data_IF_960036999171
#
_entry.id   IF_960036999171
#
_cell.length_a   1.000
_cell.length_b   1.000
_cell.length_c   1.000
_cell.angle_alpha   90.00
_cell.angle_beta   90.00
_cell.angle_gamma   90.00
#
_symmetry.space_group_name_H-M   'P 1'
#
loop_
_entity.id
_entity.type
_entity.pdbx_description
1 polymer ?
#
# COMPACT_ATOMS: atom_id res chain seq x y z
N UNK A 1 -8.72 -7.81 -2.95
CA UNK A 1 -7.42 -8.07 -2.97
C UNK A 1 -6.36 -7.45 -3.65
N UNK A 2 -5.42 -6.60 -3.40
CA UNK A 2 -4.30 -6.04 -4.11
C UNK A 2 -3.28 -7.12 -4.40
N UNK A 3 -2.33 -6.77 -5.58
CA UNK A 3 -1.05 -7.55 -6.27
C UNK A 3 -0.23 -6.56 -5.67
N UNK A 4 0.71 -6.86 -4.98
CA UNK A 4 1.98 -6.01 -4.48
C UNK A 4 3.01 -6.54 -4.92
N UNK A 5 4.25 -5.78 -5.86
CA UNK A 5 5.47 -6.29 -6.24
C UNK A 5 6.37 -5.36 -6.14
N UNK A 6 7.35 -5.64 -5.86
CA UNK A 6 9.01 -4.98 -5.41
C UNK A 6 9.11 -3.63 -7.23
N UNK A 7 8.98 -2.28 -6.40
CA UNK A 7 9.47 -1.59 -7.55
C UNK A 7 10.66 -1.19 -7.47
N UNK A 8 12.02 -1.44 -8.37
CA UNK A 8 13.18 -0.92 -8.39
C UNK A 8 13.47 0.52 -9.34
N UNK A 9 13.83 1.19 -8.79
CA UNK A 9 14.56 2.27 -9.85
C UNK A 9 15.95 2.41 -9.63
N UNK A 10 16.71 2.32 -11.08
CA UNK A 10 18.30 2.31 -11.26
C UNK A 10 18.86 1.21 -10.39
N UNK A 11 18.28 -0.23 -10.23
CA UNK A 11 18.72 -1.16 -9.30
C UNK A 11 18.85 -0.95 -8.00
N UNK A 12 17.93 0.16 -7.39
CA UNK A 12 17.53 0.49 -5.96
C UNK A 12 16.10 0.33 -5.48
N UNK A 13 16.34 -0.94 -4.30
CA UNK A 13 14.77 -1.00 -4.18
C UNK A 13 13.72 0.50 -3.50
N UNK A 14 12.63 1.09 -4.22
CA UNK A 14 12.64 2.16 -4.13
C UNK A 14 10.93 2.23 -3.18
N UNK A 15 10.56 1.26 -3.47
CA UNK A 15 9.23 0.93 -2.60
C UNK A 15 8.28 -0.68 -3.62
N UNK A 16 7.00 -0.87 -3.18
CA UNK A 16 6.27 -1.66 -3.79
C UNK A 16 5.19 -1.19 -4.49
N UNK A 17 5.05 -1.41 -5.81
CA UNK A 17 3.87 -1.09 -6.97
C UNK A 17 2.99 -1.96 -6.66
N UNK A 18 1.91 -1.47 -6.64
CA UNK A 18 0.16 -1.90 -6.34
C UNK A 18 -0.57 -2.00 -7.14
N UNK A 19 -1.26 -2.75 -7.51
CA UNK A 19 -2.19 -2.91 -8.90
C UNK A 19 -3.46 -3.53 -8.13
N UNK A 20 -4.44 -3.39 -8.74
CA UNK A 20 -5.97 -3.71 -8.36
C UNK A 20 -5.86 -5.64 -8.72
N UNK A 21 -6.49 -6.49 -8.29
CA UNK A 21 -6.29 -7.49 -8.18
C UNK A 21 -8.12 -8.27 -8.87
N UNK A 22 -8.63 -8.99 -7.85
CA UNK A 22 -10.46 -9.42 -7.89
C UNK A 22 -11.04 -8.26 -7.93
N UNK A 23 -10.59 -7.29 -6.87
CA UNK A 23 -11.41 -6.16 -6.25
C UNK A 23 -10.95 -4.69 -6.76
N UNK A 24 -11.57 -4.42 -7.86
CA UNK A 24 -10.99 -2.92 -7.97
C UNK A 24 -12.01 -2.34 -7.24
N UNK A 25 -13.01 -2.15 -6.82
CA UNK A 25 -13.68 -1.28 -5.89
C UNK A 25 -13.52 -1.12 -4.28
N UNK A 26 -12.79 -1.95 -4.01
CA UNK A 26 -11.97 -1.91 -2.91
C UNK A 26 -10.98 -1.26 -2.90
N UNK A 27 -10.04 -1.57 -4.49
CA UNK A 27 -8.87 -1.01 -4.36
C UNK A 27 -8.61 1.04 -4.57
N UNK A 28 -10.15 1.35 -5.45
CA UNK A 28 -10.92 2.77 -5.66
C UNK A 28 -10.89 3.20 -4.25
N UNK A 29 -11.98 2.59 -3.51
CA UNK A 29 -12.15 3.21 -2.36
C UNK A 29 -10.99 3.64 -0.97
N UNK A 30 -9.54 2.99 -1.50
CA UNK A 30 -8.53 3.27 -0.66
C UNK A 30 -8.07 4.86 -1.33
N UNK A 31 -8.39 5.00 -1.97
CA UNK A 31 -8.18 5.89 -2.92
C UNK A 31 -6.55 5.79 -3.72
N UNK A 32 -6.51 4.65 -3.88
CA UNK A 32 -4.88 4.18 -4.79
C UNK A 32 -5.63 3.62 -6.47
N UNK A 33 -4.25 3.87 -7.12
CA UNK A 33 -4.59 3.98 -8.42
C UNK A 33 -3.60 2.89 -8.76
N UNK A 34 -3.97 2.56 -10.20
CA UNK A 34 -3.14 1.41 -10.52
C UNK A 34 -1.62 1.72 -11.46
N UNK A 35 -0.97 1.18 -10.83
CA UNK A 35 0.86 1.77 -11.08
C UNK A 35 1.45 2.37 -9.59
N UNK A 36 0.43 2.72 -8.67
CA UNK A 36 1.11 3.75 -8.04
C UNK A 36 2.02 2.78 -7.22
N UNK A 37 3.48 3.72 -6.97
CA UNK A 37 4.10 3.15 -5.95
C UNK A 37 4.44 3.58 -4.57
N UNK A 38 4.28 2.39 -3.79
CA UNK A 38 4.23 2.91 -2.18
C UNK A 38 5.51 2.98 -1.94
N UNK A 39 5.91 4.11 -1.17
CA UNK A 39 7.34 4.46 -0.88
C UNK A 39 7.82 4.51 0.17
N UNK A 40 6.47 4.87 1.73
CA UNK A 40 6.48 5.07 2.57
C UNK A 40 5.22 5.00 3.36
N UNK A 41 4.99 3.93 4.65
CA UNK A 41 3.75 3.88 5.32
C UNK A 41 4.36 4.79 6.74
N UNK A 42 3.06 5.45 7.12
CA UNK A 42 3.33 5.96 8.47
C UNK A 42 4.61 6.67 9.11
N UNK A 43 6.02 7.03 8.13
CA UNK A 43 6.92 7.65 8.23
C UNK A 43 8.57 6.37 7.74
N UNK A 44 7.59 5.10 7.76
CA UNK A 44 8.65 3.42 7.62
C UNK A 44 8.79 3.90 6.01
N UNK A 45 10.14 4.00 5.57
CA UNK A 45 10.33 3.71 4.42
C UNK A 45 10.35 2.37 3.94
N UNK A 46 9.88 2.01 2.33
CA UNK A 46 9.91 0.75 1.68
C UNK A 46 10.82 0.23 0.67
N UNK A 47 12.12 1.12 1.40
CA UNK A 47 13.25 0.79 0.31
C UNK A 47 14.22 -0.62 0.96
N UNK A 48 13.52 -1.25 1.52
CA UNK A 48 13.82 -2.75 1.89
C UNK A 48 12.98 -3.67 2.28
N UNK A 49 13.12 -4.71 2.04
CA UNK A 49 12.16 -6.39 1.88
C UNK A 49 11.98 -6.52 3.23
N UNK A 50 12.55 -6.51 4.28
CA UNK A 50 12.35 -6.21 5.39
C UNK A 50 11.00 -5.47 6.25
N UNK A 51 11.35 -4.25 5.44
CA UNK A 51 10.22 -3.32 6.13
C UNK A 51 8.73 -3.65 5.73
N UNK A 52 8.90 -4.49 4.72
CA UNK A 52 7.47 -5.04 4.22
C UNK A 52 6.65 -5.62 5.08
N UNK A 53 7.09 -6.56 5.90
CA UNK A 53 6.42 -7.37 6.94
C UNK A 53 6.00 -6.26 7.75
N UNK A 54 7.23 -5.69 8.36
CA UNK A 54 7.09 -4.72 9.58
C UNK A 54 5.35 -3.63 9.03
N UNK A 55 5.75 -3.34 7.98
CA UNK A 55 4.21 -2.62 7.35
C UNK A 55 3.03 -2.82 7.91
N UNK A 56 2.80 -4.79 7.25
CA UNK A 56 1.54 -5.71 7.49
C UNK A 56 1.04 -5.30 8.71
N UNK A 57 2.22 -5.63 9.99
CA UNK A 57 1.95 -5.91 11.16
C UNK A 57 1.43 -4.33 11.92
N UNK A 58 1.81 -3.03 11.31
CA UNK A 58 1.10 -1.89 11.94
C UNK A 58 0.01 -1.45 11.13
N UNK A 59 -0.40 -2.26 9.81
CA UNK A 59 -1.74 -1.71 9.19
C UNK A 59 -2.76 -2.93 10.07
N UNK A 60 -2.10 -4.13 10.17
CA UNK A 60 -3.52 -4.97 11.16
C UNK A 60 -3.78 -4.31 12.99
N UNK A 61 -2.61 -3.71 13.05
CA UNK A 61 -3.14 -2.60 14.55
C UNK A 61 -3.63 -1.32 14.35
N UNK A 62 -3.29 -0.60 12.95
CA UNK A 62 -4.34 0.66 12.82
C UNK A 62 -5.65 0.65 12.37
N UNK A 63 -6.24 2.11 12.64
CA UNK A 63 -7.40 2.34 11.79
C UNK A 63 -7.45 2.66 10.43
N UNK A 64 -5.99 3.99 10.80
CA UNK A 64 -5.51 4.79 9.14
C UNK A 64 -4.27 4.58 9.39
N UNK A 65 -3.50 4.90 8.12
CA UNK A 65 -2.00 5.23 7.54
C UNK A 65 -2.23 6.10 5.89
N UNK A 66 -1.01 6.23 6.52
CA UNK A 66 -0.26 7.48 5.93
C UNK A 66 0.34 7.01 4.76
N UNK A 67 0.02 6.79 3.39
CA UNK A 67 0.78 6.16 2.35
C UNK A 67 1.23 6.77 1.82
N UNK A 68 3.04 7.22 1.25
CA UNK A 68 3.18 8.03 0.22
C UNK A 68 3.44 7.22 -0.80
N UNK A 69 2.75 7.45 -2.04
CA UNK A 69 2.63 6.94 -3.27
C UNK A 69 3.54 7.85 -5.04
N UNK A 70 4.18 7.32 -5.14
CA UNK A 70 4.62 7.79 -6.36
C UNK A 70 3.79 7.40 -7.43
N UNK A 71 2.71 8.31 -7.77
CA UNK A 71 1.95 8.31 -9.09
C UNK A 71 2.16 9.54 -10.13
N UNK A 72 2.27 8.76 -11.90
CA UNK A 72 2.92 9.29 -12.92
C UNK A 72 3.98 9.90 -12.62
N UNK A 73 4.71 9.38 -11.88
CA UNK A 73 6.09 10.03 -11.35
C UNK A 73 6.04 11.39 -10.64
N UNK A 74 5.24 11.55 -10.06
CA UNK A 74 4.77 12.60 -8.69
C UNK A 74 4.45 12.12 -7.58
N UNK A 75 5.06 12.16 -5.99
CA UNK A 75 5.10 11.88 -4.87
C UNK A 75 3.82 12.86 -4.65
N UNK A 76 2.47 11.58 -3.62
CA UNK A 76 1.51 11.96 -3.22
C UNK A 76 1.27 11.17 -1.87
N UNK A 77 0.36 11.95 -0.62
CA UNK A 77 0.53 11.77 0.19
C UNK A 77 -1.20 11.21 0.38
N UNK A 78 -1.63 10.06 0.86
CA UNK A 78 -3.07 9.25 0.89
C UNK A 78 -2.98 8.54 2.61
N UNK A 79 -4.23 9.53 2.98
CA UNK A 79 -4.67 8.77 4.16
C UNK A 79 -5.51 7.13 4.11
N UNK A 80 -5.24 6.12 4.20
CA UNK A 80 -6.21 5.04 3.90
C UNK A 80 -6.59 4.80 4.97
N UNK A 81 -7.96 4.05 5.15
CA UNK A 81 -8.61 4.03 6.02
C UNK A 81 -8.45 2.60 6.50
N UNK A 82 -7.52 1.91 7.38
CA UNK A 82 -7.56 0.51 7.47
C UNK A 82 -8.71 -0.53 7.77
N UNK A 83 -9.13 0.20 8.56
CA UNK A 83 -10.52 -0.52 9.38
C UNK A 83 -11.40 -0.91 8.20
N UNK A 84 -11.91 -0.47 6.77
CA UNK A 84 -12.20 -0.94 5.49
C UNK A 84 -11.72 -2.01 4.90
N UNK A 85 -9.87 -2.52 5.51
CA UNK A 85 -9.67 -3.87 4.96
C UNK A 85 -10.33 -5.02 6.11
N UNK A 86 -10.30 -4.62 7.44
CA UNK A 86 -10.70 -5.54 8.50
C UNK A 86 -11.79 -6.08 8.17
N UNK A 87 -12.79 -5.25 7.72
CA UNK A 87 -14.59 -5.77 7.57
C UNK A 87 -14.41 -6.59 6.35
N UNK A 88 -13.28 -6.43 5.58
CA UNK A 88 -13.42 -7.25 3.97
C UNK A 88 -12.74 -9.16 4.55
N UNK A 89 -11.83 -8.64 5.37
CA UNK A 89 -11.45 -10.09 6.37
C UNK A 89 -12.03 -10.91 6.68
N UNK A 90 -13.41 -10.18 7.54
CA UNK A 90 -14.28 -10.84 8.05
C UNK A 90 -15.68 -11.18 7.65
N UNK A 91 -15.98 -10.69 6.65
CA UNK A 91 -17.14 -11.20 5.54
C UNK A 91 -16.89 -12.45 5.02
N UNK A 92 -16.14 -13.53 4.93
CA UNK A 92 -16.12 -14.80 4.66
C UNK A 92 -16.08 -15.30 5.30
N UNK A 93 -17.28 -16.03 6.55
CA UNK A 93 -17.41 -17.09 6.55
C UNK A 93 -18.28 -17.50 6.24
#
# INVERSE_FOLDING_TARGET
MIRVAPFLDQGQMVGFRVNPAQDPQLFQSLGLQPNDVVTDINGMTLNDPSAGLQVFESLGEATQANVTVIRNGTPEVLVIDTSQLQQLSEGRQ
#
